data_IF_954710429113
#
_entry.id   IF_954710429113
#
_cell.length_a   1.000
_cell.length_b   1.000
_cell.length_c   1.000
_cell.angle_alpha   90.00
_cell.angle_beta   90.00
_cell.angle_gamma   90.00
#
_symmetry.space_group_name_H-M   'P 1'
#
loop_
_entity.id
_entity.type
_entity.pdbx_description
1 polymer ?
#
# COMPACT_ATOMS: atom_id res chain seq x y z
N UNK A 1 -41.79 2.72 -16.03
CA UNK A 1 -40.45 1.81 -15.28
C UNK A 1 -41.38 0.73 -14.52
N UNK A 2 -41.32 -0.77 -14.62
CA UNK A 2 -42.11 -1.27 -13.65
C UNK A 2 -41.01 -1.85 -12.90
N UNK A 3 -41.21 -1.07 -11.63
CA UNK A 3 -39.79 -1.16 -10.92
C UNK A 3 -39.97 -2.60 -9.72
N UNK A 4 -39.03 -3.13 -9.83
CA UNK A 4 -38.75 -4.38 -8.29
C UNK A 4 -39.46 -4.37 -7.55
N UNK A 5 -40.43 -5.70 -6.86
CA UNK A 5 -41.02 -5.49 -5.49
C UNK A 5 -39.92 -5.84 -4.64
N UNK A 6 -39.99 -5.45 -3.38
CA UNK A 6 -39.66 -5.53 -1.84
C UNK A 6 -38.97 -7.11 -1.93
N UNK A 7 -39.93 -8.23 -2.57
CA UNK A 7 -39.42 -9.37 -2.24
C UNK A 7 -38.77 -9.65 -3.11
N UNK A 8 -38.69 -9.45 -4.35
CA UNK A 8 -38.15 -9.45 -5.87
C UNK A 8 -36.50 -9.33 -5.50
N UNK A 9 -36.36 -8.02 -4.34
CA UNK A 9 -34.95 -7.34 -4.43
C UNK A 9 -34.67 -7.84 -3.39
N UNK A 10 -35.15 -8.60 -2.16
CA UNK A 10 -34.35 -9.97 -1.06
C UNK A 10 -34.12 -10.86 -1.74
N UNK A 11 -34.65 -11.69 -3.29
CA UNK A 11 -34.32 -12.37 -3.68
C UNK A 11 -33.06 -12.53 -4.23
N UNK A 12 -32.64 -11.21 -4.75
CA UNK A 12 -31.60 -10.88 -5.34
C UNK A 12 -30.55 -10.71 -4.75
N UNK A 13 -30.77 -10.43 -3.41
CA UNK A 13 -29.81 -9.58 -2.52
C UNK A 13 -29.32 -10.97 -1.47
N UNK A 14 -30.12 -12.11 -1.25
CA UNK A 14 -29.66 -13.44 -0.99
C UNK A 14 -29.37 -14.43 -1.68
N UNK A 15 -29.45 -14.30 -3.64
CA UNK A 15 -28.71 -14.32 -4.30
C UNK A 15 -27.25 -14.00 -4.58
N UNK A 16 -26.50 -12.79 -4.01
CA UNK A 16 -25.65 -11.87 -4.17
C UNK A 16 -24.90 -12.58 -3.02
N UNK A 17 -25.72 -12.81 -1.76
CA UNK A 17 -24.92 -12.97 -0.38
C UNK A 17 -24.32 -14.97 -0.77
N UNK A 18 -25.22 -15.52 -1.26
CA UNK A 18 -24.78 -16.88 -1.26
C UNK A 18 -23.52 -17.28 -2.28
N UNK A 19 -22.87 -16.13 -3.27
CA UNK A 19 -21.34 -15.93 -3.94
C UNK A 19 -20.70 -15.55 -3.00
N UNK A 20 -20.39 -15.03 -1.51
CA UNK A 20 -19.33 -14.81 -1.24
C UNK A 20 -18.91 -13.31 -1.60
N UNK A 21 -19.58 -12.31 -2.30
CA UNK A 21 -19.39 -10.87 -2.09
C UNK A 21 -18.98 -9.82 -1.18
N UNK A 22 -17.82 -9.12 -0.73
CA UNK A 22 -17.96 -8.37 -0.09
C UNK A 22 -18.73 -7.32 -0.06
N UNK A 23 -19.44 -7.06 1.44
CA UNK A 23 -20.59 -6.36 1.51
C UNK A 23 -20.88 -4.87 0.82
N UNK A 24 -19.66 -4.32 0.58
CA UNK A 24 -19.53 -2.87 -0.34
C UNK A 24 -19.36 -3.62 -2.27
N UNK A 25 -19.05 -4.09 -2.24
CA UNK A 25 -19.68 -4.68 -3.63
C UNK A 25 -20.69 -5.14 -3.90
N UNK A 26 -21.49 -5.77 -3.00
CA UNK A 26 -22.79 -6.21 -2.82
C UNK A 26 -23.65 -5.32 -3.39
N UNK A 27 -23.28 -4.09 -2.17
CA UNK A 27 -24.47 -2.87 -2.58
C UNK A 27 -24.37 -2.82 -4.16
N UNK A 28 -23.05 -2.31 -4.76
CA UNK A 28 -23.20 -1.73 -6.17
C UNK A 28 -23.62 -2.73 -7.42
N UNK A 29 -23.18 -3.77 -7.02
CA UNK A 29 -23.41 -4.89 -8.03
C UNK A 29 -24.95 -5.27 -7.98
N UNK A 30 -25.57 -4.79 -7.00
CA UNK A 30 -26.62 -5.35 -6.61
C UNK A 30 -27.49 -3.95 -7.62
N UNK A 31 -27.43 -2.64 -7.20
CA UNK A 31 -27.86 -1.84 -7.98
C UNK A 31 -27.96 -1.54 -9.23
N UNK A 32 -26.59 -2.26 -9.95
CA UNK A 32 -26.58 -2.63 -11.20
C UNK A 32 -27.49 -3.70 -12.05
N UNK A 33 -27.53 -5.00 -11.23
CA UNK A 33 -28.28 -6.19 -11.19
C UNK A 33 -29.85 -5.81 -11.33
N UNK A 34 -30.46 -4.85 -10.44
CA UNK A 34 -31.38 -4.75 -9.73
C UNK A 34 -32.42 -3.93 -11.57
N UNK A 35 -31.67 -2.86 -11.98
CA UNK A 35 -31.56 -1.93 -13.06
C UNK A 35 -31.53 -2.93 -14.35
N UNK A 36 -30.84 -4.15 -14.57
CA UNK A 36 -31.24 -5.22 -15.53
C UNK A 36 -32.18 -6.03 -15.62
N UNK A 37 -32.69 -6.39 -14.19
CA UNK A 37 -33.78 -7.05 -13.82
C UNK A 37 -34.91 -5.97 -14.29
N UNK A 38 -35.05 -4.82 -14.13
CA UNK A 38 -35.86 -3.66 -14.20
C UNK A 38 -36.11 -3.39 -16.17
N UNK A 39 -35.24 -3.95 -16.82
CA UNK A 39 -34.89 -3.86 -17.99
C UNK A 39 -35.30 -4.74 -18.64
N UNK A 40 -35.40 -6.48 -18.19
CA UNK A 40 -36.00 -7.58 -18.56
C UNK A 40 -38.01 -7.46 -18.47
N UNK A 41 -37.99 -7.13 -17.42
CA UNK A 41 -39.71 -6.88 -17.17
C UNK A 41 -40.19 -5.86 -17.96
N UNK A 42 -39.49 -4.66 -18.10
CA UNK A 42 -39.78 -4.24 -19.23
C UNK A 42 -39.66 -4.37 -20.33
N UNK A 43 -39.21 -5.54 -20.93
CA UNK A 43 -39.12 -6.31 -21.99
C UNK A 43 -40.18 -7.02 -22.35
N UNK A 44 -41.05 -7.74 -21.22
CA UNK A 44 -42.22 -8.69 -21.69
C UNK A 44 -41.77 -9.72 -20.66
N UNK A 45 -40.24 -10.10 -20.26
CA UNK A 45 -40.28 -11.21 -19.35
C UNK A 45 -40.50 -11.25 -18.51
N UNK A 46 -40.76 -12.73 -17.71
CA UNK A 46 -41.12 -12.83 -15.99
C UNK A 46 -39.62 -12.57 -15.25
N UNK A 47 -39.79 -12.77 -13.70
CA UNK A 47 -38.96 -12.25 -12.88
C UNK A 47 -38.23 -13.45 -12.91
N UNK A 48 -38.57 -14.79 -13.04
CA UNK A 48 -37.61 -15.77 -12.90
C UNK A 48 -36.93 -15.83 -14.48
N UNK A 49 -37.47 -15.83 -15.41
CA UNK A 49 -36.42 -15.81 -16.71
C UNK A 49 -35.78 -14.37 -16.77
N UNK A 50 -36.06 -13.79 -16.36
CA UNK A 50 -35.04 -12.69 -15.67
C UNK A 50 -33.65 -12.74 -15.42
N UNK A 51 -34.54 -13.38 -14.26
CA UNK A 51 -33.64 -14.02 -12.87
C UNK A 51 -32.30 -14.58 -13.63
N UNK A 52 -32.52 -15.77 -14.37
CA UNK A 52 -31.62 -16.93 -15.21
C UNK A 52 -30.71 -16.27 -15.84
N UNK A 53 -31.35 -15.42 -16.87
CA UNK A 53 -30.44 -14.79 -18.00
C UNK A 53 -29.27 -13.60 -17.22
N UNK A 54 -29.71 -12.54 -16.25
CA UNK A 54 -29.20 -11.87 -15.15
C UNK A 54 -27.91 -12.82 -14.47
N UNK A 55 -27.73 -14.11 -14.00
CA UNK A 55 -27.50 -14.72 -13.39
C UNK A 55 -26.10 -15.72 -13.97
N UNK A 56 -26.96 -15.94 -15.68
CA UNK A 56 -25.83 -16.21 -16.63
C UNK A 56 -24.76 -15.12 -17.58
N UNK A 57 -25.71 -13.78 -17.25
CA UNK A 57 -24.74 -13.09 -17.91
C UNK A 57 -24.31 -12.25 -16.45
N UNK A 58 -24.29 -12.26 -15.58
CA UNK A 58 -23.20 -11.92 -14.71
C UNK A 58 -22.24 -12.60 -14.40
N UNK A 59 -22.24 -13.71 -14.87
CA UNK A 59 -20.60 -14.93 -14.86
C UNK A 59 -19.93 -13.93 -16.04
N UNK A 60 -20.23 -13.67 -17.07
CA UNK A 60 -19.93 -13.15 -18.43
C UNK A 60 -19.89 -11.84 -17.80
N UNK A 61 -20.17 -10.78 -17.00
CA UNK A 61 -19.97 -9.67 -17.15
C UNK A 61 -18.53 -9.67 -16.09
N UNK A 62 -18.82 -10.03 -15.05
CA UNK A 62 -17.88 -10.17 -14.24
C UNK A 62 -16.67 -10.79 -14.35
N UNK A 63 -16.52 -11.63 -15.77
CA UNK A 63 -15.64 -11.92 -15.99
C UNK A 63 -14.70 -10.84 -16.78
N UNK A 64 -15.60 -10.15 -17.75
CA UNK A 64 -15.08 -9.56 -18.51
C UNK A 64 -14.96 -7.61 -17.28
N UNK A 65 -15.28 -7.68 -16.56
CA UNK A 65 -15.33 -6.84 -15.60
C UNK A 65 -13.92 -6.56 -15.17
N UNK A 66 -13.88 -8.11 -14.57
CA UNK A 66 -12.54 -8.41 -13.85
C UNK A 66 -11.29 -8.81 -15.00
N UNK A 67 -11.03 -8.99 -16.05
CA UNK A 67 -10.33 -8.78 -17.20
C UNK A 67 -10.08 -7.70 -17.58
N UNK A 68 -11.02 -6.37 -17.59
CA UNK A 68 -10.64 -5.09 -18.01
C UNK A 68 -10.21 -4.30 -16.65
N UNK A 69 -10.35 -4.66 -15.17
CA UNK A 69 -10.15 -3.79 -14.30
C UNK A 69 -8.74 -4.20 -14.11
N UNK A 70 -8.34 -5.78 -13.84
CA UNK A 70 -7.22 -6.36 -13.75
C UNK A 70 -6.16 -6.36 -15.07
N UNK A 71 -6.50 -6.33 -15.70
CA UNK A 71 -5.55 -6.28 -17.12
C UNK A 71 -4.73 -4.87 -17.02
N UNK A 72 -5.55 -4.01 -16.92
CA UNK A 72 -4.64 -2.62 -16.68
C UNK A 72 -4.04 -2.57 -15.50
N UNK A 73 -4.19 -3.42 -14.42
CA UNK A 73 -3.70 -3.02 -12.95
C UNK A 73 -2.94 -4.44 -12.73
N UNK A 74 -2.50 -5.51 -13.73
CA UNK A 74 -1.90 -6.58 -13.38
C UNK A 74 0.09 -6.66 -14.16
N UNK A 75 -0.37 -5.71 -14.75
CA UNK A 75 0.80 -6.13 -16.22
C UNK A 75 1.77 -4.82 -16.28
N UNK A 76 3.10 -4.59 -14.96
CA UNK A 76 3.61 -3.99 -15.40
C UNK A 76 4.33 -4.81 -17.04
N UNK A 77 4.59 -2.97 -17.65
CA UNK A 77 5.31 -3.33 -19.13
C UNK A 77 6.42 -3.82 -19.23
N UNK A 78 7.39 -4.64 -20.43
CA UNK A 78 8.04 -5.21 -20.42
C UNK A 78 9.32 -4.63 -20.33
N UNK A 79 9.61 -2.98 -20.49
CA UNK A 79 10.00 -2.28 -19.95
C UNK A 79 10.34 -1.81 -18.88
N UNK A 80 9.66 -1.79 -18.31
CA UNK A 80 9.33 -1.54 -16.50
C UNK A 80 10.03 -2.49 -15.77
N UNK A 81 9.75 -3.60 -16.05
CA UNK A 81 9.73 -5.13 -15.95
C UNK A 81 11.37 -5.56 -16.20
N UNK A 82 12.05 -5.11 -17.21
CA UNK A 82 13.97 -5.23 -17.17
C UNK A 82 14.36 -4.19 -15.88
N UNK A 83 13.97 -3.14 -15.81
CA UNK A 83 14.69 -2.00 -14.70
C UNK A 83 13.94 -2.31 -13.49
N UNK A 84 13.29 -3.02 -12.99
CA UNK A 84 11.93 -2.77 -11.25
C UNK A 84 13.08 -4.47 -10.71
N UNK A 85 13.32 -3.87 -9.60
CA UNK A 85 13.98 -4.72 -8.16
C UNK A 85 12.39 -5.16 -8.04
N UNK A 86 13.05 -6.44 -7.25
CA UNK A 86 12.23 -7.29 -6.57
C UNK A 86 11.05 -6.35 -6.10
N UNK A 87 11.80 -6.02 -5.26
CA UNK A 87 10.75 -5.12 -4.10
C UNK A 87 9.63 -4.36 -5.04
N UNK A 88 9.83 -3.65 -6.50
CA UNK A 88 9.09 -2.94 -7.23
C UNK A 88 7.86 -4.02 -7.78
N UNK A 89 8.46 -5.31 -7.95
CA UNK A 89 7.80 -6.50 -8.44
C UNK A 89 6.35 -6.96 -7.13
N UNK A 90 7.18 -7.02 -6.62
CA UNK A 90 6.37 -7.75 -5.41
C UNK A 90 4.90 -6.55 -4.94
N UNK A 91 5.24 -4.95 -4.58
CA UNK A 91 4.62 -4.33 -4.50
C UNK A 91 4.17 -3.43 -5.03
N UNK A 92 4.06 -3.94 -6.27
CA UNK A 92 2.99 -2.93 -7.58
C UNK A 92 0.96 -3.24 -7.42
N UNK A 93 0.73 -2.32 -7.97
CA UNK A 93 -0.73 -2.21 -7.88
C UNK A 93 -0.93 -1.61 -6.33
N UNK A 94 -1.90 -2.35 -6.45
CA UNK A 94 -2.89 -2.75 -4.70
C UNK A 94 -1.71 -2.96 -3.82
N UNK A 95 -0.56 -3.68 -4.06
CA UNK A 95 0.34 -3.56 -2.58
C UNK A 95 1.25 -2.47 -2.45
N UNK A 96 1.11 -1.35 -3.25
CA UNK A 96 2.00 -0.27 -2.88
C UNK A 96 1.15 1.03 -2.25
N UNK A 97 -0.12 0.67 -2.93
CA UNK A 97 -1.15 1.45 -1.77
C UNK A 97 -1.20 1.48 -0.15
N UNK A 98 -0.49 0.18 0.28
CA UNK A 98 -0.76 -0.20 1.50
C UNK A 98 0.36 0.68 2.55
N UNK A 99 1.29 0.89 1.76
CA UNK A 99 2.61 2.22 2.13
C UNK A 99 3.47 0.88 2.92
N UNK A 100 3.44 -0.15 2.71
CA UNK A 100 4.52 -1.26 3.13
C UNK A 100 5.82 -1.12 1.77
N UNK A 101 5.81 -0.41 0.88
CA UNK A 101 6.43 -0.10 -0.10
C UNK A 101 7.33 0.79 0.30
N UNK A 102 6.88 1.57 0.73
CA UNK A 102 7.57 3.02 1.53
C UNK A 102 8.61 2.46 2.37
N UNK A 103 7.79 1.89 3.36
CA UNK A 103 8.02 1.32 4.27
C UNK A 103 9.81 1.01 4.39
N UNK A 104 9.66 -0.25 3.12
CA UNK A 104 10.59 -1.01 2.83
C UNK A 104 11.55 -0.67 2.53
N UNK A 105 11.54 0.36 1.17
CA UNK A 105 12.22 1.34 1.01
C UNK A 105 13.18 2.24 1.85
N UNK A 106 12.39 3.13 2.55
CA UNK A 106 12.54 4.05 3.91
C UNK A 106 13.87 3.58 4.70
N UNK A 107 12.86 2.22 5.27
CA UNK A 107 13.92 1.43 6.64
C UNK A 107 15.39 1.26 6.39
N UNK A 108 15.99 0.60 5.26
CA UNK A 108 17.49 0.41 5.39
C UNK A 108 18.43 1.83 5.51
N UNK A 109 17.43 3.35 5.18
CA UNK A 109 18.47 4.46 5.56
C UNK A 109 17.99 4.73 6.93
N UNK A 110 16.93 4.73 7.16
CA UNK A 110 16.79 4.76 8.73
C UNK A 110 17.65 3.73 9.17
N UNK A 111 17.46 2.40 9.63
CA UNK A 111 17.84 2.11 10.60
C UNK A 111 19.92 2.09 10.85
N UNK A 112 20.50 2.81 9.41
CA UNK A 112 21.69 2.90 8.75
C UNK A 112 22.34 4.00 9.91
N UNK A 113 21.01 5.09 9.49
CA UNK A 113 21.05 6.50 10.23
C UNK A 113 21.53 6.64 11.50
N UNK A 114 20.37 5.68 12.57
CA UNK A 114 19.81 5.41 13.43
C UNK A 114 21.12 4.39 14.39
N UNK A 115 21.77 3.37 13.88
CA UNK A 115 22.70 2.91 13.96
C UNK A 115 23.97 3.46 14.16
N UNK A 116 24.51 4.67 13.08
CA UNK A 116 25.57 5.34 13.17
C UNK A 116 25.65 6.38 14.45
N UNK A 117 23.95 6.71 14.19
CA UNK A 117 24.13 7.79 15.49
C UNK A 117 24.09 7.21 16.81
N UNK A 118 23.77 5.91 16.94
CA UNK A 118 23.71 5.24 18.71
C UNK A 118 25.24 5.03 18.54
N UNK A 119 26.14 4.08 17.87
CA UNK A 119 27.36 3.95 18.02
C UNK A 119 28.22 5.61 18.13
N UNK A 120 27.92 6.47 17.09
CA UNK A 120 28.76 7.71 17.45
C UNK A 120 28.18 8.16 18.87
N UNK A 121 27.59 8.57 19.22
CA UNK A 121 27.33 8.95 20.86
C UNK A 121 27.33 8.11 21.92
N UNK A 122 27.48 6.82 21.55
CA UNK A 122 28.39 5.52 22.50
C UNK A 122 29.72 5.87 22.65
N UNK A 123 30.58 5.96 21.51
CA UNK A 123 32.04 6.36 21.20
C UNK A 123 32.11 7.91 21.94
N UNK A 124 31.34 8.89 21.94
CA UNK A 124 31.35 10.05 22.68
C UNK A 124 31.15 9.94 24.30
N UNK A 125 30.38 9.23 24.50
CA UNK A 125 30.31 8.74 26.32
C UNK A 125 31.72 8.24 26.79
N UNK A 126 31.77 7.22 26.05
CA UNK A 126 32.98 6.72 26.45
C UNK A 126 34.49 7.31 26.28
N UNK A 127 34.31 8.22 25.54
CA UNK A 127 35.17 8.91 25.46
C UNK A 127 35.44 9.98 26.64
N UNK A 128 34.36 10.71 26.69
CA UNK A 128 34.00 11.74 27.42
C UNK A 128 34.47 10.70 29.16
N UNK A 129 34.37 9.63 29.26
CA UNK A 129 33.60 9.01 31.00
C UNK A 129 35.31 8.72 31.10
N UNK A 130 36.02 8.02 29.63
CA UNK A 130 37.72 7.96 29.51
C UNK A 130 38.43 9.20 30.51
N UNK A 131 38.18 10.85 29.57
CA UNK A 131 38.59 11.56 29.87
C UNK A 131 38.59 12.14 31.57
N UNK A 132 37.27 12.15 31.80
CA UNK A 132 36.80 12.39 33.63
C UNK A 132 37.80 11.41 34.20
N UNK A 133 38.47 10.00 33.70
CA UNK A 133 38.82 9.17 34.92
C UNK A 133 40.37 9.64 34.55
N UNK A 134 41.06 10.22 33.65
CA UNK A 134 42.37 10.87 33.96
C UNK A 134 42.56 11.90 33.61
N UNK A 135 41.51 12.88 34.42
CA UNK A 135 41.76 13.96 34.30
C UNK A 135 42.48 15.06 34.05
N UNK A 136 43.28 14.81 32.49
CA UNK A 136 43.34 15.33 31.06
C UNK A 136 43.14 15.41 30.00
N UNK A 137 42.47 16.39 29.71
CA UNK A 137 41.97 15.82 28.02
C UNK A 137 42.87 16.42 27.12
N UNK A 138 43.00 15.25 26.30
CA UNK A 138 44.17 15.70 24.88
C UNK A 138 43.60 14.91 23.51
N UNK A 139 42.91 15.88 22.63
CA UNK A 139 42.73 15.54 21.44
C UNK A 139 43.29 14.78 20.54
N UNK A 140 44.75 14.75 20.70
CA UNK A 140 45.52 13.63 20.38
C UNK A 140 45.45 12.19 20.89
N UNK A 141 45.41 12.18 22.05
CA UNK A 141 45.10 10.49 22.63
C UNK A 141 44.21 9.64 21.94
N UNK A 142 43.65 8.01 22.57
CA UNK A 142 42.97 7.63 21.54
C UNK A 142 41.71 7.77 22.29
N UNK A 143 41.10 8.35 23.14
CA UNK A 143 39.89 8.77 23.84
C UNK A 143 39.28 10.12 23.05
N UNK A 144 40.15 11.07 23.00
CA UNK A 144 40.20 12.16 21.98
C UNK A 144 39.68 11.69 20.22
N UNK A 145 40.83 10.97 19.98
CA UNK A 145 40.29 10.29 18.26
C UNK A 145 38.87 9.78 18.03
N UNK A 146 38.49 8.64 19.61
CA UNK A 146 37.07 8.09 19.52
C UNK A 146 35.84 9.61 19.91
N UNK A 147 36.32 10.42 20.31
CA UNK A 147 35.25 11.59 20.43
C UNK A 147 35.14 11.72 19.24
N UNK A 148 36.45 12.48 18.13
CA UNK A 148 36.06 13.17 17.03
C UNK A 148 35.36 12.06 16.06
N UNK A 149 35.77 10.91 15.98
CA UNK A 149 35.06 9.72 14.86
C UNK A 149 33.42 10.28 15.34
N UNK A 150 33.10 9.89 16.94
CA UNK A 150 31.64 9.75 17.66
C UNK A 150 31.02 10.68 16.76
N UNK A 151 32.00 12.67 17.00
CA UNK A 151 30.81 13.29 16.48
C UNK A 151 30.68 14.02 15.19
N UNK A 152 31.58 13.48 14.40
CA UNK A 152 31.52 13.15 12.69
C UNK A 152 30.90 12.06 12.41
N UNK A 153 30.04 10.48 12.96
CA UNK A 153 29.18 10.02 12.92
C UNK A 153 27.80 10.79 13.72
N UNK A 154 27.74 11.54 14.44
CA UNK A 154 26.46 11.91 14.54
C UNK A 154 25.77 13.07 13.93
N UNK A 155 26.91 13.41 13.25
CA UNK A 155 27.21 15.33 12.53
C UNK A 155 26.57 14.31 11.16
N UNK A 156 27.02 13.79 10.90
CA UNK A 156 26.62 12.96 9.22
C UNK A 156 25.20 12.31 9.27
N UNK A 157 24.57 11.85 10.92
CA UNK A 157 23.15 10.91 10.55
C UNK A 157 22.77 12.28 10.66
N UNK A 158 22.72 12.85 11.24
CA UNK A 158 21.81 14.56 11.92
C UNK A 158 22.08 15.11 9.78
N UNK A 159 22.55 15.74 9.33
CA UNK A 159 22.72 15.81 8.23
C UNK A 159 22.32 15.34 7.00
N UNK A 160 22.09 14.12 6.99
CA UNK A 160 21.59 13.44 5.95
C UNK A 160 20.49 13.25 6.51
N UNK A 161 19.67 13.22 7.43
CA UNK A 161 18.74 13.36 7.55
C UNK A 161 17.82 14.57 7.74
N UNK A 162 18.18 15.78 7.66
CA UNK A 162 17.95 17.04 7.67
C UNK A 162 17.68 17.62 6.08
N UNK A 163 18.75 16.77 5.57
CA UNK A 163 18.93 17.22 3.90
C UNK A 163 17.90 16.14 2.77
N UNK A 164 17.49 15.00 3.57
CA UNK A 164 16.27 14.28 2.80
C UNK A 164 14.92 14.13 3.46
N UNK A 165 14.50 15.50 4.55
CA UNK A 165 12.75 15.56 4.83
C UNK A 165 12.40 16.26 3.80
N UNK A 166 12.59 16.08 2.88
CA UNK A 166 11.81 16.31 1.45
C UNK A 166 10.28 16.12 1.73
N UNK A 167 9.50 16.91 1.59
CA UNK A 167 7.74 16.53 2.13
C UNK A 167 7.51 15.16 0.66
N UNK A 168 7.25 14.05 1.51
CA UNK A 168 6.84 12.94 0.69
C UNK A 168 4.73 13.85 0.78
N UNK A 169 4.99 14.38 -0.67
CA UNK A 169 3.23 14.78 -1.03
C UNK A 169 2.92 13.04 -1.35
N UNK A 170 1.60 13.29 -0.26
CA UNK A 170 1.23 11.88 -0.84
C UNK A 170 -0.19 13.02 -1.42
N UNK A 171 0.16 12.35 -2.71
CA UNK A 171 -1.12 12.90 -3.53
C UNK A 171 -1.47 11.23 -4.18
N UNK A 172 -2.66 11.19 -3.30
CA UNK A 172 -3.75 10.17 -3.83
C UNK A 172 -4.42 10.62 -4.52
N UNK A 173 -4.01 10.11 -6.03
CA UNK A 173 -5.06 10.31 -7.26
C UNK A 173 -6.35 9.67 -6.66
N UNK A 174 -7.42 10.70 -6.67
CA UNK A 174 -8.79 10.83 -6.30
C UNK A 174 -9.38 9.54 -7.42
#
# INVERSE_FOLDING_TARGET
MKKLTPEQLSRLHNHLLGNSTNDALITELLDHLACEAEEYLWKGYNFDLALEKITQEANTKAVKYLRETYQHEVAMTDEQLENASLDDIIFEFRNKAYGAYDLRQSYPFALRSALILGVGLFMMLMAFLSGMAQGSWSFLSTAGMMWMVGVCGVAYSLGTWFFRKSPHRYAVPA
#
